data_IF_504793181413
#
_entry.id   IF_504793181413
#
_cell.length_a   1.000
_cell.length_b   1.000
_cell.length_c   1.000
_cell.angle_alpha   90.00
_cell.angle_beta   90.00
_cell.angle_gamma   90.00
#
_symmetry.space_group_name_H-M   'P 1'
#
loop_
_entity.id
_entity.type
_entity.pdbx_description
1 polymer ?
#
# COMPACT_ATOMS: atom_id res chain seq x y z
N UNK A 1 -14.22 -19.96 -16.72
CA UNK A 1 -12.63 -18.87 -16.79
C UNK A 1 -13.15 -18.40 -14.88
N UNK A 2 -11.88 -18.47 -14.30
CA UNK A 2 -12.20 -17.57 -12.71
C UNK A 2 -11.83 -16.12 -13.16
N UNK A 3 -12.83 -15.16 -12.96
CA UNK A 3 -12.11 -13.89 -13.18
C UNK A 3 -11.45 -12.88 -12.14
N UNK A 4 -10.66 -12.77 -12.90
CA UNK A 4 -9.79 -11.76 -11.92
C UNK A 4 -9.72 -10.83 -11.16
N UNK A 5 -10.07 -10.73 -9.70
CA UNK A 5 -10.40 -9.65 -9.12
C UNK A 5 -9.55 -9.06 -8.31
N UNK A 6 -9.30 -7.22 -8.76
CA UNK A 6 -8.70 -6.64 -8.13
C UNK A 6 -8.98 -5.96 -6.64
N UNK A 7 -8.13 -6.28 -5.73
CA UNK A 7 -8.60 -5.69 -4.11
C UNK A 7 -7.43 -4.60 -3.52
N UNK A 8 -8.01 -3.67 -3.13
CA UNK A 8 -6.94 -2.60 -2.15
C UNK A 8 -6.66 -3.50 -0.96
N UNK A 9 -5.45 -3.16 -0.29
CA UNK A 9 -4.91 -3.37 0.80
C UNK A 9 -4.20 -2.15 1.58
N UNK A 10 -4.23 -2.00 2.68
CA UNK A 10 -3.57 -1.11 3.40
C UNK A 10 -2.08 -1.78 4.31
N UNK A 11 -0.96 -1.50 4.37
CA UNK A 11 -0.35 -2.04 5.02
C UNK A 11 0.38 -0.77 6.08
N UNK A 12 0.68 -1.12 7.37
CA UNK A 12 1.41 0.00 8.24
C UNK A 12 2.29 -0.38 8.43
N UNK A 13 3.83 0.72 8.03
CA UNK A 13 4.89 0.68 7.97
C UNK A 13 5.36 1.61 9.22
N UNK A 14 6.54 1.19 9.63
CA UNK A 14 7.50 1.75 10.48
C UNK A 14 7.44 3.51 10.54
N UNK A 15 7.28 4.47 11.39
CA UNK A 15 7.36 5.65 11.20
C UNK A 15 8.33 6.43 11.14
N UNK A 16 9.57 5.23 11.26
CA UNK A 16 10.63 5.65 10.22
C UNK A 16 10.85 5.76 9.28
N UNK A 17 9.85 5.65 8.65
CA UNK A 17 10.20 5.63 6.90
C UNK A 17 9.79 7.23 6.89
N UNK A 18 9.16 7.69 7.38
CA UNK A 18 9.10 9.34 7.24
C UNK A 18 10.35 10.45 7.44
N UNK A 19 11.13 9.88 8.58
CA UNK A 19 12.31 10.63 8.71
C UNK A 19 13.68 10.06 7.93
N UNK A 20 12.97 8.80 7.40
CA UNK A 20 14.48 8.19 6.33
C UNK A 20 14.25 8.02 5.12
N UNK A 21 13.22 8.28 4.82
CA UNK A 21 12.78 8.39 3.14
C UNK A 21 12.11 9.96 2.51
N UNK A 22 13.36 10.76 2.39
CA UNK A 22 12.55 11.55 1.37
C UNK A 22 11.81 12.43 1.03
N UNK A 23 11.45 11.28 0.30
CA UNK A 23 10.46 11.27 -1.29
C UNK A 23 8.80 10.72 -0.08
N UNK A 24 8.60 10.10 1.17
CA UNK A 24 7.60 9.77 1.30
C UNK A 24 7.41 10.87 2.80
N UNK A 25 8.30 11.27 2.82
CA UNK A 25 8.32 12.64 3.96
C UNK A 25 7.56 13.66 2.81
N UNK A 26 8.19 14.29 1.47
CA UNK A 26 7.40 15.22 0.62
C UNK A 26 6.35 14.68 0.13
N UNK A 27 6.09 13.74 0.03
CA UNK A 27 4.72 13.30 -0.02
C UNK A 27 3.73 14.09 0.81
N UNK A 28 3.87 13.70 2.31
CA UNK A 28 2.96 14.09 3.11
C UNK A 28 3.47 14.88 4.06
N UNK A 29 3.00 16.79 3.71
CA UNK A 29 3.01 17.44 4.05
C UNK A 29 2.19 17.90 5.13
N UNK A 30 1.01 17.30 5.16
CA UNK A 30 -0.07 17.24 6.08
C UNK A 30 0.21 16.28 7.42
N UNK A 31 1.25 15.56 7.73
CA UNK A 31 1.16 14.99 8.45
C UNK A 31 1.78 15.83 9.73
N UNK A 32 1.37 15.16 10.70
CA UNK A 32 1.56 16.10 12.27
C UNK A 32 2.77 14.78 12.99
N UNK A 33 2.62 13.56 12.96
CA UNK A 33 3.44 12.64 13.74
C UNK A 33 2.80 11.79 14.65
N UNK A 34 0.94 11.78 14.56
CA UNK A 34 0.01 11.18 15.73
C UNK A 34 -0.46 10.19 15.12
N UNK A 35 -0.58 10.21 13.91
CA UNK A 35 -1.42 8.54 13.02
C UNK A 35 0.00 7.94 12.64
N UNK A 36 -0.55 6.71 11.96
CA UNK A 36 0.35 5.86 11.64
C UNK A 36 1.21 5.98 9.99
N UNK A 37 2.17 5.86 9.43
CA UNK A 37 2.32 5.96 8.22
C UNK A 37 2.32 4.39 7.52
N UNK A 38 1.51 4.26 6.44
CA UNK A 38 0.83 3.84 5.87
C UNK A 38 0.92 3.51 4.47
N UNK A 39 1.09 2.19 3.59
CA UNK A 39 1.32 2.24 2.36
C UNK A 39 -0.31 1.54 1.97
N UNK A 40 -0.43 2.17 0.39
CA UNK A 40 -1.76 1.59 0.24
C UNK A 40 -1.28 1.02 -1.30
N UNK A 41 -1.87 0.14 -1.46
CA UNK A 41 -2.15 -0.58 -3.04
C UNK A 41 -2.86 -1.34 -3.25
N UNK A 42 -2.81 -2.55 -4.57
CA UNK A 42 -3.90 -3.05 -5.07
C UNK A 42 -3.59 -4.10 -5.95
N UNK A 43 -3.65 -5.58 -6.05
CA UNK A 43 -3.14 -6.43 -6.35
C UNK A 43 -4.36 -7.50 -6.62
N UNK A 44 -3.97 -8.27 -7.73
CA UNK A 44 -4.74 -9.42 -8.45
C UNK A 44 -4.99 -10.91 -7.27
N UNK A 45 -3.77 -11.23 -6.13
CA UNK A 45 -3.64 -12.02 -5.28
C UNK A 45 -4.62 -11.68 -4.13
N UNK A 46 -3.86 -11.97 -3.36
CA UNK A 46 -5.05 -11.46 -1.34
C UNK A 46 -3.95 -10.62 -1.05
N UNK A 47 -4.27 -9.99 -0.26
CA UNK A 47 -4.16 -8.87 0.61
C UNK A 47 -2.43 -9.68 1.52
N UNK A 48 -3.00 -10.65 1.88
CA UNK A 48 -1.75 -11.46 2.55
C UNK A 48 -0.61 -12.30 1.89
N UNK A 49 -1.44 -12.81 0.42
CA UNK A 49 0.09 -12.98 -0.23
C UNK A 49 1.12 -11.86 -0.76
N UNK A 50 0.05 -10.56 -0.99
CA UNK A 50 1.18 -9.53 -1.63
C UNK A 50 1.85 -9.00 -0.99
N UNK A 51 1.39 -8.81 0.27
CA UNK A 51 2.34 -8.46 1.76
C UNK A 51 3.28 -9.24 1.66
N UNK A 52 4.02 -10.39 1.75
CA UNK A 52 4.29 -11.43 1.96
C UNK A 52 5.81 -11.53 1.06
N UNK A 53 4.88 -10.85 -0.51
CA UNK A 53 5.70 -10.51 -1.88
C UNK A 53 6.83 -9.62 -1.85
N UNK A 54 6.14 -8.69 -0.86
CA UNK A 54 6.75 -7.35 -0.35
C UNK A 54 7.73 -7.39 0.62
N UNK A 55 7.18 -7.92 1.59
CA UNK A 55 8.46 -8.37 2.87
C UNK A 55 9.80 -9.46 2.31
N UNK A 56 9.34 -10.00 1.41
CA UNK A 56 10.71 -10.69 0.27
C UNK A 56 11.20 -10.26 -0.33
N UNK A 57 10.70 -8.96 -0.85
CA UNK A 57 11.33 -8.61 -1.97
C UNK A 57 11.41 -8.91 -3.27
N UNK A 58 10.38 -10.24 -3.68
CA UNK A 58 9.89 -11.37 -4.60
C UNK A 58 10.35 -10.65 -6.31
N UNK A 59 10.86 -11.47 -6.78
CA UNK A 59 11.32 -11.10 -8.12
C UNK A 59 10.70 -12.32 -9.06
N UNK A 60 9.73 -11.58 -10.37
CA UNK A 60 9.21 -12.62 -11.15
C UNK A 60 10.60 -13.43 -12.01
N UNK A 61 9.70 -14.45 -12.93
CA UNK A 61 11.11 -15.39 -13.71
C UNK A 61 11.64 -14.57 -14.23
N UNK A 62 11.47 -13.15 -14.76
CA UNK A 62 12.68 -12.58 -15.41
C UNK A 62 13.92 -11.42 -14.76
N UNK A 63 13.63 -12.25 -13.05
CA UNK A 63 14.27 -11.52 -12.51
C UNK A 63 14.30 -9.85 -11.50
N UNK A 64 12.97 -9.48 -12.60
CA UNK A 64 12.61 -7.97 -12.09
C UNK A 64 11.16 -8.24 -10.89
N UNK A 65 12.51 -7.06 -10.05
CA UNK A 65 11.97 -7.01 -8.44
C UNK A 65 10.69 -6.38 -9.21
N UNK A 66 9.12 -7.03 -8.14
CA UNK A 66 7.63 -6.91 -7.92
C UNK A 66 7.48 -5.98 -6.61
N UNK A 67 8.24 -6.19 -5.93
CA UNK A 67 7.71 -5.51 -4.54
C UNK A 67 8.32 -4.27 -4.30
N UNK A 68 7.57 -3.85 -3.58
CA UNK A 68 7.74 -2.20 -3.01
C UNK A 68 9.20 -1.95 -2.34
N UNK A 69 9.98 -1.17 -2.65
CA UNK A 69 11.09 -1.05 -1.63
C UNK A 69 10.84 -0.51 -0.24
N UNK A 70 10.14 0.28 -0.36
CA UNK A 70 9.32 1.13 0.98
C UNK A 70 8.32 -0.06 1.87
N UNK A 71 7.93 -1.04 1.44
CA UNK A 71 7.20 -1.93 1.98
C UNK A 71 7.95 -3.12 2.59
N UNK A 72 9.33 -3.48 1.71
CA UNK A 72 10.38 -4.39 2.35
C UNK A 72 11.17 -3.59 3.05
N UNK A 73 11.69 -2.60 3.81
CA UNK A 73 12.01 -2.22 4.44
C UNK A 73 11.38 -1.63 5.53
N UNK A 74 10.23 -1.12 5.64
CA UNK A 74 9.77 -0.30 6.74
C UNK A 74 7.90 -0.99 7.04
N UNK A 75 7.68 -1.73 6.32
CA UNK A 75 6.28 -2.97 6.28
C UNK A 75 6.29 -3.76 7.53
N UNK A 76 5.19 -3.35 8.44
CA UNK A 76 4.88 -4.16 9.47
C UNK A 76 4.15 -5.31 9.32
N UNK A 77 2.75 -4.75 9.20
CA UNK A 77 1.22 -5.56 9.03
C UNK A 77 0.59 -5.03 8.18
N UNK A 78 -0.45 -6.18 8.01
CA UNK A 78 -2.01 -5.48 7.50
C UNK A 78 -2.54 -4.71 8.18
N UNK A 79 -3.68 -3.36 7.79
CA UNK A 79 -4.77 -2.88 8.47
C UNK A 79 -5.75 -3.22 8.13
N UNK A 80 -6.41 -4.69 8.22
CA UNK A 80 -7.67 -4.81 7.20
C UNK A 80 -8.66 -3.91 7.66
N UNK A 81 -8.88 -3.40 9.14
CA UNK A 81 -9.74 -2.76 9.40
C UNK A 81 -9.97 -1.40 8.52
N UNK A 82 -9.05 -0.98 7.67
CA UNK A 82 -8.82 0.45 6.84
C UNK A 82 -9.36 0.04 5.39
N UNK A 83 -9.31 -1.52 4.84
CA UNK A 83 -9.52 -2.09 3.60
C UNK A 83 -10.73 -3.24 3.52
N UNK A 84 -10.98 -3.92 4.40
CA UNK A 84 -11.96 -4.63 4.51
C UNK A 84 -13.18 -4.75 4.23
N UNK A 85 -13.55 -3.23 4.31
CA UNK A 85 -15.15 -2.99 3.60
C UNK A 85 -15.22 -2.72 2.34
N UNK A 86 -13.51 -2.66 1.66
CA UNK A 86 -13.79 -2.14 0.31
C UNK A 86 -14.05 -3.60 -0.93
N UNK A 87 -14.93 -3.28 -1.26
CA UNK A 87 -15.41 -4.75 -2.64
C UNK A 87 -13.78 -4.86 -3.66
N UNK A 88 -14.08 -6.08 -4.21
CA UNK A 88 -12.95 -6.03 -5.18
C UNK A 88 -13.37 -5.48 -6.46
N UNK A 89 -12.77 -5.03 -7.04
CA UNK A 89 -13.15 -4.33 -8.41
C UNK A 89 -12.93 -5.60 -9.53
N UNK A 90 -13.61 -5.44 -10.71
CA UNK A 90 -13.25 -6.35 -12.03
C UNK A 90 -11.95 -5.63 -12.84
N UNK A 91 -12.25 -4.73 -12.87
CA UNK A 91 -11.13 -4.11 -13.60
C UNK A 91 -9.10 -3.74 -12.85
N UNK A 92 -8.54 -3.48 -13.70
CA UNK A 92 -7.36 -2.69 -13.17
C UNK A 92 -7.24 -1.24 -12.55
N UNK A 93 -7.84 -0.96 -14.19
CA UNK A 93 -8.30 0.97 -14.29
C UNK A 93 -9.16 0.92 -12.84
N UNK A 94 -10.44 0.46 -12.33
CA UNK A 94 -11.03 0.92 -11.38
C UNK A 94 -10.15 1.14 -9.91
N UNK A 95 -9.49 -0.50 -9.83
CA UNK A 95 -8.91 -0.47 -8.80
C UNK A 95 -7.80 0.18 -8.67
N UNK A 96 -7.27 1.24 -9.38
CA UNK A 96 -6.18 1.93 -9.99
C UNK A 96 -6.88 3.23 -9.24
N UNK A 97 -8.04 3.45 -9.47
CA UNK A 97 -8.78 4.83 -9.25
C UNK A 97 -9.09 4.56 -7.70
N UNK A 98 -9.38 3.96 -7.45
CA UNK A 98 -9.89 3.63 -5.88
C UNK A 98 -8.61 3.50 -4.97
N UNK A 99 -7.53 3.05 -5.52
CA UNK A 99 -6.29 3.18 -4.45
C UNK A 99 -5.90 4.92 -4.87
N UNK A 100 -5.83 5.42 -5.67
CA UNK A 100 -5.18 6.80 -5.33
C UNK A 100 -6.54 7.47 -4.59
N UNK A 101 -7.83 7.58 -4.45
CA UNK A 101 -8.92 8.04 -3.95
C UNK A 101 -8.77 7.80 -2.52
N UNK A 102 -8.26 6.43 -2.00
CA UNK A 102 -8.08 5.76 -0.58
C UNK A 102 -6.84 6.78 0.15
N UNK A 103 -5.75 6.87 -0.96
CA UNK A 103 -4.75 7.42 -0.20
C UNK A 103 -5.22 9.25 0.00
N UNK A 104 -6.12 9.64 -1.00
CA UNK A 104 -6.11 11.13 -0.50
C UNK A 104 -7.00 11.06 0.75
N UNK A 105 -7.90 10.82 0.80
CA UNK A 105 -8.74 10.01 1.65
C UNK A 105 -7.95 9.63 3.30
N UNK A 106 -7.20 9.35 3.22
CA UNK A 106 -6.48 8.80 4.43
C UNK A 106 -5.12 9.83 4.76
N UNK A 107 -4.70 10.60 3.82
CA UNK A 107 -3.96 11.97 3.99
C UNK A 107 -5.03 13.05 4.56
N UNK A 108 -6.03 13.15 4.48
CA UNK A 108 -7.32 14.21 4.99
C UNK A 108 -7.40 13.60 6.05
N UNK A 109 -7.00 12.45 6.60
CA UNK A 109 -7.12 12.15 8.05
C UNK A 109 -6.11 12.24 8.99
N UNK A 110 -4.91 12.71 8.13
CA UNK A 110 -3.70 12.92 8.92
C UNK A 110 -2.69 11.80 9.00
N UNK A 111 -2.79 10.51 8.31
CA UNK A 111 -2.11 9.62 8.10
C UNK A 111 -1.28 10.02 7.07
N UNK A 112 0.44 9.91 7.01
CA UNK A 112 1.33 9.66 6.25
C UNK A 112 1.27 8.32 5.16
N UNK A 113 0.96 8.75 4.06
CA UNK A 113 0.93 7.44 2.92
C UNK A 113 1.29 7.56 1.61
N UNK A 114 1.83 6.48 1.54
CA UNK A 114 2.22 6.13 0.25
C UNK A 114 1.73 5.57 -0.78
N UNK A 115 1.37 5.41 -2.12
CA UNK A 115 0.98 4.53 -2.94
C UNK A 115 1.70 4.48 -4.19
N UNK A 116 1.46 3.66 -5.62
CA UNK A 116 2.46 3.45 -6.59
C UNK A 116 1.72 4.33 -7.76
#
# INVERSE_FOLDING_TARGET
MPKVLYRIYVIELSKRVFTENTKFRNANPQFNGVLECLYVGMTSKTPKERFVQHKTGYRNKKGHKIASNIVEKYGRYLRPSLYNHIDPFFTRKEALIAEAQITLELRRERYAVWSN
#
